data_IF_877619592267
#
_entry.id   IF_877619592267
#
_cell.length_a   1.000
_cell.length_b   1.000
_cell.length_c   1.000
_cell.angle_alpha   90.00
_cell.angle_beta   90.00
_cell.angle_gamma   90.00
#
_symmetry.space_group_name_H-M   'P 1'
#
loop_
_entity.id
_entity.type
_entity.pdbx_description
1 polymer ?
#
# COMPACT_ATOMS: atom_id res chain seq x y z
N UNK A 1 18.58 37.32 -13.03
CA UNK A 1 18.20 36.11 -12.42
C UNK A 1 17.95 34.67 -13.30
N UNK A 2 18.65 34.07 -13.76
CA UNK A 2 18.65 33.23 -14.52
C UNK A 2 17.40 32.24 -14.80
N UNK A 3 16.30 31.92 -15.85
CA UNK A 3 15.57 31.10 -15.95
C UNK A 3 16.03 29.84 -16.21
N UNK A 4 17.18 29.60 -17.00
CA UNK A 4 18.23 28.81 -17.11
C UNK A 4 18.24 27.82 -16.06
N UNK A 5 18.67 28.69 -15.05
CA UNK A 5 19.13 27.91 -13.48
C UNK A 5 18.13 27.76 -12.46
N UNK A 6 16.92 27.75 -12.55
CA UNK A 6 15.71 27.47 -12.53
C UNK A 6 15.68 26.95 -12.64
N UNK A 7 15.21 26.36 -13.95
CA UNK A 7 14.73 25.16 -15.03
C UNK A 7 15.46 24.10 -14.92
N UNK A 8 17.01 24.06 -14.48
CA UNK A 8 17.84 22.63 -14.24
C UNK A 8 17.90 22.79 -12.83
N UNK A 9 17.13 23.45 -11.92
CA UNK A 9 16.91 22.93 -10.36
C UNK A 9 15.77 22.38 -10.43
N UNK A 10 14.29 22.49 -11.09
CA UNK A 10 12.75 22.18 -11.55
C UNK A 10 13.16 20.98 -11.76
N UNK A 11 13.83 20.39 -13.13
CA UNK A 11 14.14 19.12 -13.52
C UNK A 11 14.85 18.30 -12.25
N UNK A 12 15.62 18.78 -11.62
CA UNK A 12 16.54 17.67 -10.78
C UNK A 12 15.47 17.20 -9.46
N UNK A 13 14.83 18.15 -8.69
CA UNK A 13 13.71 17.75 -8.16
C UNK A 13 12.62 16.75 -8.72
N UNK A 14 11.61 16.73 -9.64
CA UNK A 14 11.05 16.18 -10.24
C UNK A 14 11.68 14.54 -10.75
N UNK A 15 12.78 14.91 -11.02
CA UNK A 15 13.56 13.26 -11.65
C UNK A 15 13.80 12.58 -10.56
N UNK A 16 13.93 13.28 -8.93
CA UNK A 16 14.49 12.82 -8.14
C UNK A 16 13.32 12.24 -7.04
N UNK A 17 11.87 12.94 -7.52
CA UNK A 17 10.57 12.35 -6.59
C UNK A 17 10.17 11.82 -7.53
N UNK A 18 10.19 11.18 -8.44
CA UNK A 18 10.08 10.05 -9.64
C UNK A 18 10.70 8.73 -8.94
N UNK A 19 12.49 9.15 -8.95
CA UNK A 19 13.45 7.60 -8.83
C UNK A 19 12.82 7.49 -7.16
N UNK A 20 12.04 8.07 -6.29
CA UNK A 20 11.65 7.87 -5.16
C UNK A 20 10.23 7.03 -5.16
N UNK A 21 9.20 7.84 -5.65
CA UNK A 21 8.15 7.08 -5.99
C UNK A 21 8.43 5.42 -7.11
N UNK A 22 9.50 5.09 -8.13
CA UNK A 22 10.06 4.05 -8.44
C UNK A 22 10.83 3.53 -7.36
N UNK A 23 11.45 3.92 -6.62
CA UNK A 23 11.49 2.83 -5.82
C UNK A 23 10.57 2.41 -4.57
N UNK A 24 9.17 3.42 -4.50
CA UNK A 24 8.44 2.55 -3.31
C UNK A 24 7.68 1.55 -4.51
N UNK A 25 7.11 1.47 -5.63
CA UNK A 25 6.73 0.70 -6.45
C UNK A 25 7.64 -0.17 -6.25
N UNK A 26 9.14 -0.65 -6.55
CA UNK A 26 9.84 -1.84 -6.49
C UNK A 26 9.51 -2.71 -5.02
N UNK A 27 9.37 -1.59 -3.90
CA UNK A 27 9.43 -2.58 -2.61
C UNK A 27 7.69 -3.02 -2.34
N UNK A 28 6.59 -2.38 -2.96
CA UNK A 28 4.93 -3.01 -3.22
C UNK A 28 5.53 -3.81 -4.13
N UNK A 29 6.00 -3.91 -5.14
CA UNK A 29 6.01 -5.01 -6.24
C UNK A 29 6.39 -6.43 -5.24
N UNK A 30 8.15 -6.47 -4.36
CA UNK A 30 8.68 -7.01 -3.25
C UNK A 30 7.25 -7.50 -2.59
N UNK A 31 6.96 -6.73 -1.70
CA UNK A 31 6.06 -6.88 -1.08
C UNK A 31 5.06 -7.71 -1.39
N UNK A 32 4.23 -7.61 -2.62
CA UNK A 32 2.96 -8.19 -3.19
C UNK A 32 3.56 -9.53 -3.46
N UNK A 33 4.58 -9.78 -3.82
CA UNK A 33 4.81 -11.45 -4.24
C UNK A 33 5.36 -12.40 -2.96
N UNK A 34 5.79 -11.30 -1.78
CA UNK A 34 5.88 -12.23 -0.43
C UNK A 34 4.11 -12.40 -0.02
N UNK A 35 3.02 -11.32 -0.35
CA UNK A 35 2.02 -11.41 0.06
C UNK A 35 1.26 -12.86 -0.93
N UNK A 36 1.38 -12.83 -1.98
CA UNK A 36 1.33 -14.43 -2.29
C UNK A 36 2.10 -15.78 -2.11
N UNK A 37 3.06 -15.05 -1.67
CA UNK A 37 3.72 -16.85 -0.87
C UNK A 37 3.42 -17.39 0.17
N UNK A 38 2.94 -16.10 0.96
CA UNK A 38 2.28 -16.24 1.95
C UNK A 38 0.85 -16.86 2.07
N UNK A 39 -0.03 -16.37 1.23
CA UNK A 39 -0.57 -16.77 0.47
C UNK A 39 -0.88 -18.59 0.12
N UNK A 40 -0.27 -18.91 -0.72
CA UNK A 40 -0.01 -20.30 -1.10
C UNK A 40 0.95 -21.30 0.32
N UNK A 41 1.24 -20.68 1.23
CA UNK A 41 1.42 -21.19 2.03
C UNK A 41 0.40 -21.64 3.38
N UNK A 42 -0.38 -20.86 3.50
CA UNK A 42 -1.97 -20.85 4.13
C UNK A 42 -2.64 -21.66 3.34
N UNK A 43 -2.53 -21.98 2.11
CA UNK A 43 -3.68 -22.67 1.23
C UNK A 43 -2.72 -24.00 1.52
N UNK A 44 -1.45 -24.25 1.21
CA UNK A 44 -1.06 -25.63 0.84
C UNK A 44 -1.44 -25.99 2.78
N UNK A 45 -1.44 -25.21 3.72
CA UNK A 45 -1.65 -25.32 5.47
C UNK A 45 -3.37 -25.78 5.34
N UNK A 46 -3.95 -25.26 4.92
CA UNK A 46 -5.55 -25.65 5.09
C UNK A 46 -5.65 -27.17 4.25
N UNK A 47 -5.36 -27.36 3.20
CA UNK A 47 -5.14 -29.40 2.59
C UNK A 47 -4.20 -29.72 3.35
N UNK A 48 -3.51 -29.62 4.01
CA UNK A 48 -2.46 -30.43 4.36
C UNK A 48 -3.79 -31.07 6.38
N UNK A 49 -3.80 -30.02 6.31
CA UNK A 49 -5.23 -30.28 7.78
C UNK A 49 -6.31 -31.11 7.68
N UNK A 50 -7.02 -30.33 6.47
CA UNK A 50 -8.04 -31.34 5.95
C UNK A 50 -7.57 -32.96 5.65
N UNK A 51 -6.25 -33.10 4.64
CA UNK A 51 -5.89 -34.64 4.60
C UNK A 51 -5.58 -35.37 6.03
N UNK A 52 -4.62 -34.39 7.14
CA UNK A 52 -4.35 -35.11 8.47
C UNK A 52 -5.86 -34.97 9.08
N UNK A 53 -6.65 -34.45 9.53
CA UNK A 53 -7.93 -35.02 9.78
C UNK A 53 -8.89 -36.08 9.00
N UNK A 54 -8.59 -36.43 8.13
CA UNK A 54 -9.31 -37.39 7.01
C UNK A 54 -8.88 -38.61 7.40
N UNK A 55 -7.36 -38.67 7.89
CA UNK A 55 -6.61 -39.61 8.16
C UNK A 55 -6.74 -40.25 9.51
N UNK A 56 -7.49 -39.55 10.40
CA UNK A 56 -7.51 -39.50 12.20
C UNK A 56 -5.93 -39.00 12.87
N UNK A 57 -5.15 -38.33 11.95
CA UNK A 57 -3.98 -37.94 12.78
C UNK A 57 -3.83 -36.68 13.22
N UNK A 58 -4.71 -36.29 14.18
CA UNK A 58 -5.15 -34.99 15.05
C UNK A 58 -3.85 -34.69 15.37
N UNK A 59 -2.29 -35.09 15.84
CA UNK A 59 -1.20 -34.81 16.12
C UNK A 59 -0.40 -34.02 15.12
N UNK A 60 -0.53 -34.52 13.66
CA UNK A 60 0.04 -34.18 13.02
C UNK A 60 -0.82 -33.07 12.38
N UNK A 61 -2.19 -32.74 12.37
CA UNK A 61 -2.89 -31.85 12.04
C UNK A 61 -2.14 -30.67 12.67
N UNK A 62 -2.08 -30.64 14.20
CA UNK A 62 -1.79 -29.85 15.14
C UNK A 62 -0.54 -29.11 14.85
N UNK A 63 0.62 -30.25 14.44
CA UNK A 63 2.18 -29.90 14.45
C UNK A 63 2.16 -29.40 13.21
N UNK A 64 1.82 -29.54 12.07
CA UNK A 64 1.92 -29.21 10.10
C UNK A 64 1.08 -27.66 10.55
N UNK A 65 -0.44 -27.08 11.05
CA UNK A 65 -0.87 -26.03 11.12
C UNK A 65 0.27 -25.01 12.17
N UNK A 66 0.96 -25.44 13.15
CA UNK A 66 2.17 -24.51 14.23
C UNK A 66 3.03 -24.08 12.83
N UNK A 67 3.92 -24.73 12.33
CA UNK A 67 4.98 -24.54 11.25
C UNK A 67 4.45 -23.65 10.35
N UNK A 68 3.67 -24.27 9.38
CA UNK A 68 2.77 -23.27 8.31
C UNK A 68 2.32 -22.04 8.98
N UNK A 69 1.83 -21.76 10.00
CA UNK A 69 1.60 -20.39 10.87
C UNK A 69 2.60 -19.45 10.70
N UNK A 70 3.26 -20.01 12.03
CA UNK A 70 4.77 -19.19 12.07
C UNK A 70 5.66 -18.81 10.83
N UNK A 71 5.50 -19.42 9.79
CA UNK A 71 6.24 -19.33 8.57
C UNK A 71 5.69 -18.29 7.56
N UNK A 72 4.67 -18.85 7.64
CA UNK A 72 3.50 -17.23 7.27
C UNK A 72 3.50 -16.07 7.54
N UNK A 73 3.57 -15.58 9.45
CA UNK A 73 3.52 -14.81 9.76
C UNK A 73 4.71 -14.08 9.76
N UNK A 74 6.16 -14.38 9.94
CA UNK A 74 6.83 -13.85 9.67
C UNK A 74 7.14 -13.13 8.28
N UNK A 75 6.59 -14.28 6.86
CA UNK A 75 6.61 -13.55 5.84
C UNK A 75 6.11 -12.67 5.41
N UNK A 76 4.25 -12.43 6.51
CA UNK A 76 3.99 -11.22 6.84
C UNK A 76 4.57 -10.05 7.00
N UNK A 77 4.96 -9.89 8.43
CA UNK A 77 5.38 -9.31 8.85
C UNK A 77 7.06 -8.28 8.39
N UNK A 78 7.65 -9.40 7.66
CA UNK A 78 8.89 -8.94 6.67
C UNK A 78 7.80 -7.93 5.28
N UNK A 79 6.70 -8.56 4.76
CA UNK A 79 5.89 -7.67 3.86
C UNK A 79 5.73 -6.25 4.38
N UNK A 80 4.87 -6.32 5.69
CA UNK A 80 4.43 -5.52 6.55
C UNK A 80 6.22 -4.34 6.95
N UNK A 81 6.55 -4.54 7.08
CA UNK A 81 7.86 -3.80 7.32
C UNK A 81 8.72 -3.23 6.05
N UNK A 82 8.30 -3.84 4.86
CA UNK A 82 8.76 -3.48 3.70
C UNK A 82 7.52 -2.60 3.37
N UNK A 83 6.74 -2.96 3.67
CA UNK A 83 5.43 -1.40 3.05
C UNK A 83 5.73 0.30 3.65
N UNK A 84 5.45 -0.48 5.16
CA UNK A 84 6.15 0.70 6.06
C UNK A 84 7.19 1.53 5.16
N UNK A 85 8.53 0.88 4.70
CA UNK A 85 9.49 1.32 4.14
C UNK A 85 9.07 2.19 3.05
N UNK A 86 7.94 1.03 2.20
CA UNK A 86 7.84 1.49 0.59
C UNK A 86 7.32 3.04 0.90
N UNK A 87 6.32 3.16 1.78
CA UNK A 87 5.52 4.49 2.01
C UNK A 87 6.26 5.69 2.73
N UNK A 88 7.08 5.71 3.58
CA UNK A 88 7.36 6.67 4.68
C UNK A 88 8.70 6.90 4.01
N UNK A 89 9.65 6.21 3.48
CA UNK A 89 11.12 6.06 3.10
C UNK A 89 10.95 6.72 1.48
N UNK A 90 10.39 6.22 0.92
CA UNK A 90 10.40 6.52 -0.24
C UNK A 90 9.24 6.85 -0.98
N UNK A 91 8.01 7.01 -1.02
CA UNK A 91 6.53 7.32 -1.85
C UNK A 91 5.78 8.95 -1.00
N UNK A 92 6.30 8.93 -0.12
CA UNK A 92 5.81 10.28 0.88
C UNK A 92 7.24 11.23 0.06
N UNK A 93 8.21 11.22 0.49
CA UNK A 93 9.39 11.78 -0.28
C UNK A 93 9.42 12.55 -1.26
N UNK A 94 8.91 11.23 -2.18
CA UNK A 94 8.70 11.38 -3.62
C UNK A 94 7.29 12.53 -3.61
N UNK A 95 6.40 12.19 -3.82
CA UNK A 95 5.59 13.07 -3.40
C UNK A 95 5.71 14.55 -3.55
N UNK A 96 6.04 14.27 -1.94
CA UNK A 96 6.56 16.12 -1.53
C UNK A 96 7.72 16.55 -2.45
N UNK A 97 8.78 15.64 -3.32
CA UNK A 97 9.19 16.19 -4.24
C UNK A 97 8.26 16.83 -5.44
N UNK A 98 7.77 15.64 -5.79
CA UNK A 98 6.94 16.24 -6.70
C UNK A 98 5.55 17.14 -7.02
N UNK A 99 5.21 17.44 -5.66
CA UNK A 99 4.18 18.91 -4.93
C UNK A 99 5.31 20.17 -5.24
N UNK A 100 6.40 20.06 -4.68
CA UNK A 100 7.19 21.12 -4.84
C UNK A 100 7.45 21.85 -6.68
N UNK A 101 7.36 20.94 -7.05
CA UNK A 101 8.06 21.15 -8.85
C UNK A 101 6.39 21.43 -9.58
N UNK A 102 5.28 20.69 -8.78
CA UNK A 102 3.92 21.29 -9.58
C UNK A 102 2.85 21.13 -8.29
N UNK A 103 2.34 21.69 -8.15
CA UNK A 103 0.65 22.05 -7.07
C UNK A 103 -0.01 21.17 -7.55
N UNK A 104 -0.17 20.46 -8.41
CA UNK A 104 -1.38 19.21 -8.58
C UNK A 104 -1.08 18.18 -8.46
N UNK A 105 0.56 18.02 -7.85
CA UNK A 105 0.78 16.86 -6.64
C UNK A 105 0.45 16.94 -4.73
N UNK A 106 -0.04 18.45 -4.41
CA UNK A 106 -0.18 18.46 -3.12
C UNK A 106 -1.70 18.17 -2.30
N UNK A 107 -2.71 17.68 -3.79
CA UNK A 107 -4.06 17.18 -3.41
C UNK A 107 -3.20 15.36 -2.60
N UNK A 108 -2.59 15.07 -3.31
CA UNK A 108 -1.94 13.48 -3.65
C UNK A 108 -1.17 13.31 -2.17
N UNK A 109 -0.14 14.22 -2.21
CA UNK A 109 0.60 14.51 -1.23
C UNK A 109 0.23 14.59 0.72
N UNK A 110 -0.95 15.53 0.35
CA UNK A 110 -1.69 16.04 1.47
C UNK A 110 -2.48 14.54 2.26
N UNK A 111 -3.90 14.13 1.27
CA UNK A 111 -4.01 12.90 1.21
C UNK A 111 -3.13 11.28 1.94
N UNK A 112 -2.53 11.28 1.45
CA UNK A 112 -1.47 10.26 1.17
C UNK A 112 -0.44 10.13 2.91
N UNK A 113 -0.02 11.36 3.03
CA UNK A 113 0.29 11.52 4.30
C UNK A 113 -0.13 11.28 5.20
N UNK A 114 -1.97 11.99 5.50
CA UNK A 114 -2.68 12.36 6.93
C UNK A 114 -3.56 10.99 6.82
N UNK A 115 -3.58 10.44 5.82
CA UNK A 115 -4.32 9.39 6.25
C UNK A 115 -3.13 7.93 6.52
N UNK A 116 -2.28 8.08 5.87
CA UNK A 116 -1.07 6.69 6.13
C UNK A 116 -0.25 7.14 7.41
N UNK A 117 -0.14 8.17 8.13
CA UNK A 117 0.31 8.87 9.52
C UNK A 117 -0.92 8.37 10.46
N UNK A 118 -1.96 9.43 10.27
CA UNK A 118 -2.78 8.76 11.47
C UNK A 118 -3.63 7.76 11.39
N UNK A 119 -3.77 7.08 10.52
CA UNK A 119 -4.13 5.69 9.96
C UNK A 119 -3.39 4.18 10.86
N UNK A 120 -2.17 4.89 10.44
CA UNK A 120 -1.32 3.56 11.16
C UNK A 120 -0.90 3.87 12.48
N UNK A 121 -1.15 5.04 13.44
CA UNK A 121 -1.16 5.34 14.51
C UNK A 121 -2.58 5.10 15.36
N UNK A 122 -3.34 4.97 15.02
CA UNK A 122 -4.41 4.76 15.04
C UNK A 122 -4.89 3.64 15.58
N UNK A 123 -3.92 2.52 14.34
CA UNK A 123 -4.40 1.08 14.04
C UNK A 123 -3.17 0.55 14.96
N UNK A 124 -2.14 1.51 15.52
CA UNK A 124 -0.96 0.88 16.54
C UNK A 124 -1.67 1.10 17.99
N UNK A 125 -2.50 2.16 18.26
CA UNK A 125 -3.05 2.46 19.57
C UNK A 125 -3.89 1.59 19.91
N UNK A 126 -4.65 1.22 18.77
CA UNK A 126 -5.50 0.50 19.44
C UNK A 126 -5.57 -0.73 19.10
N UNK A 127 -4.41 -1.15 18.39
CA UNK A 127 -3.66 -2.64 18.65
C UNK A 127 -2.87 -3.10 20.61
N UNK A 128 -2.29 -2.16 20.67
CA UNK A 128 -1.65 -1.79 21.85
C UNK A 128 -2.66 -1.74 23.08
N UNK A 129 -3.82 -0.58 23.06
CA UNK A 129 -4.89 -0.67 23.66
C UNK A 129 -5.92 -2.31 23.90
N UNK A 130 -6.08 -3.02 23.13
CA UNK A 130 -6.80 -4.28 23.33
C UNK A 130 -6.44 -5.14 24.45
N UNK A 131 -5.33 -5.29 25.02
CA UNK A 131 -4.63 -6.23 25.80
C UNK A 131 -5.05 -5.15 27.87
N UNK A 132 -5.05 -3.81 27.66
CA UNK A 132 -5.50 -3.11 28.96
C UNK A 132 -6.81 -2.52 29.25
N UNK A 133 -7.34 -2.77 27.97
CA UNK A 133 -9.16 -2.40 27.67
C UNK A 133 -9.75 -3.96 28.06
N UNK A 134 -8.96 -4.89 27.20
CA UNK A 134 -9.48 -6.37 27.88
C UNK A 134 -9.83 -6.70 29.27
N UNK A 135 -8.49 -6.35 30.14
CA UNK A 135 -8.18 -6.82 31.05
C UNK A 135 -9.27 -5.80 32.08
N UNK A 136 -9.27 -4.35 32.00
CA UNK A 136 -10.63 -3.34 32.51
C UNK A 136 -11.70 -4.30 32.20
N UNK A 137 -12.26 -4.64 31.23
CA UNK A 137 -13.67 -5.80 30.89
C UNK A 137 -13.58 -6.61 31.97
N UNK A 138 -12.05 -7.71 31.49
CA UNK A 138 -12.53 -9.05 32.69
C UNK A 138 -11.88 -8.44 34.46
N UNK A 139 -12.06 -7.57 34.56
CA UNK A 139 -11.79 -7.21 36.17
C UNK A 139 -13.46 -6.40 36.31
N UNK A 140 -13.73 -5.87 35.56
CA UNK A 140 -15.46 -5.43 36.25
C UNK A 140 -16.04 -6.32 36.21
N UNK A 141 -16.45 -7.94 36.55
CA UNK A 141 -17.35 -8.47 36.60
C UNK A 141 -18.55 -8.83 35.85
N UNK A 142 -18.78 -7.28 35.07
CA UNK A 142 -19.61 -7.04 34.22
C UNK A 142 -19.43 -7.63 32.83
N UNK A 143 -20.84 -8.42 32.52
CA UNK A 143 -20.47 -9.17 30.69
C UNK A 143 -20.49 -8.22 29.91
N UNK A 144 -20.98 -6.67 30.36
CA UNK A 144 -21.52 -5.64 29.57
C UNK A 144 -20.21 -4.66 29.26
N UNK A 145 -19.91 -4.55 30.36
CA UNK A 145 -18.35 -3.95 30.22
C UNK A 145 -17.11 -4.52 29.37
N UNK A 146 -17.10 -6.20 29.71
CA UNK A 146 -16.15 -6.77 28.97
C UNK A 146 -16.66 -6.65 27.54
N UNK A 147 -17.57 -6.79 26.97
CA UNK A 147 -17.96 -6.75 25.68
C UNK A 147 -17.46 -4.92 25.69
N UNK A 148 -18.49 -3.72 26.01
CA UNK A 148 -17.74 -2.60 25.73
C UNK A 148 -16.30 -2.35 25.38
N UNK A 149 -15.49 -2.89 26.33
CA UNK A 149 -14.16 -2.59 26.30
C UNK A 149 -13.08 -3.35 24.79
N UNK A 150 -14.00 -4.46 24.41
CA UNK A 150 -13.60 -5.03 23.50
C UNK A 150 -13.86 -4.32 22.22
N UNK A 151 -15.16 -3.57 21.73
CA UNK A 151 -15.68 -2.84 21.08
C UNK A 151 -15.01 -1.62 20.81
N UNK A 152 -14.46 -0.94 21.98
CA UNK A 152 -13.56 0.00 22.27
C UNK A 152 -12.72 0.67 21.16
N UNK A 153 -12.18 -0.74 21.79
CA UNK A 153 -10.57 -1.02 20.97
C UNK A 153 -10.67 -1.60 19.32
N UNK A 154 -12.16 -2.22 19.27
CA UNK A 154 -11.99 -2.24 17.73
C UNK A 154 -12.45 -1.21 16.93
N UNK A 155 -13.50 -0.08 18.03
CA UNK A 155 -13.46 0.96 17.22
C UNK A 155 -12.35 1.92 16.92
N UNK A 156 -11.28 2.16 17.61
CA UNK A 156 -10.21 2.53 17.02
C UNK A 156 -9.77 2.00 16.01
N UNK A 157 -9.38 0.96 15.82
CA UNK A 157 -8.53 0.09 14.80
C UNK A 157 -9.90 0.52 13.48
N UNK A 158 -11.05 0.37 13.52
CA UNK A 158 -11.89 0.94 12.49
C UNK A 158 -12.02 1.87 12.44
N UNK A 159 -11.92 3.17 12.71
CA UNK A 159 -11.23 4.33 12.69
C UNK A 159 -9.64 4.68 12.00
N UNK A 160 -8.75 3.82 12.43
CA UNK A 160 -7.94 3.90 11.59
C UNK A 160 -7.40 3.15 10.46
N UNK A 161 -8.21 2.17 10.22
CA UNK A 161 -8.41 1.58 8.97
C UNK A 161 -8.86 2.24 7.79
N UNK A 162 -9.74 3.17 8.29
CA UNK A 162 -10.78 4.05 7.45
C UNK A 162 -9.34 5.22 6.69
N UNK A 163 -8.52 5.86 8.24
CA UNK A 163 -7.62 6.83 7.84
C UNK A 163 -6.73 6.28 6.82
N UNK A 164 -6.44 5.16 6.64
CA UNK A 164 -5.58 3.91 6.00
C UNK A 164 -6.01 3.75 4.48
N UNK A 165 -7.31 3.87 4.60
CA UNK A 165 -8.28 3.62 3.32
C UNK A 165 -8.22 5.02 2.39
N UNK A 166 -8.47 6.44 3.16
CA UNK A 166 -8.04 7.42 2.81
C UNK A 166 -6.46 8.30 1.93
N UNK A 167 -5.67 7.18 2.81
CA UNK A 167 -4.27 7.48 2.64
C UNK A 167 -4.11 6.70 1.30
N UNK A 168 -4.79 5.36 0.93
CA UNK A 168 -4.46 4.70 0.06
C UNK A 168 -5.36 5.81 -1.42
N UNK A 169 -6.35 6.14 -1.14
CA UNK A 169 -7.10 6.99 -2.26
C UNK A 169 -6.19 8.06 -2.61
N UNK A 170 -5.26 8.60 -1.68
CA UNK A 170 -4.15 9.64 -1.96
C UNK A 170 -2.88 8.98 -3.32
N UNK A 171 -2.87 7.98 -3.00
CA UNK A 171 -2.14 7.27 -3.91
C UNK A 171 -2.75 7.07 -5.33
N UNK A 172 -3.34 6.61 -5.10
CA UNK A 172 -4.79 6.61 -6.97
C UNK A 172 -4.36 7.59 -7.07
N UNK A 173 -4.92 9.21 -6.49
CA UNK A 173 -5.05 10.23 -7.04
C UNK A 173 -3.71 10.90 -7.34
N UNK A 174 -2.05 10.02 -6.91
CA UNK A 174 -1.20 10.41 -7.43
C UNK A 174 -0.97 9.95 -8.62
N UNK A 175 -1.30 8.91 -9.02
CA UNK A 175 -1.39 7.72 -10.35
C UNK A 175 -1.77 9.20 -11.49
N UNK A 176 -3.15 9.32 -11.09
CA UNK A 176 -3.96 10.48 -12.57
C UNK A 176 -3.46 11.65 -12.18
N UNK A 177 -3.21 12.37 -11.56
CA UNK A 177 -1.81 13.32 -11.42
C UNK A 177 -1.01 13.33 -12.24
N UNK A 178 0.11 12.33 -12.09
CA UNK A 178 0.98 11.97 -12.92
C UNK A 178 0.72 11.63 -14.45
N UNK A 179 -0.79 10.81 -14.87
CA UNK A 179 -1.16 11.20 -15.79
C UNK A 179 -1.40 12.48 -16.70
N UNK A 180 -2.14 13.54 -15.64
CA UNK A 180 -2.18 15.03 -16.24
C UNK A 180 -1.08 15.40 -16.42
N UNK A 181 0.10 15.75 -15.85
CA UNK A 181 0.87 15.97 -15.63
C UNK A 181 1.91 15.92 -16.90
N UNK A 182 2.28 14.12 -17.16
CA UNK A 182 3.42 13.59 -17.76
C UNK A 182 2.31 12.98 -19.25
N UNK A 183 1.39 12.71 -19.25
CA UNK A 183 0.71 12.51 -20.72
C UNK A 183 1.02 11.16 -20.73
N UNK A 184 1.18 10.84 -19.82
CA UNK A 184 1.04 8.97 -20.01
C UNK A 184 0.38 8.46 -19.45
N UNK A 185 -0.77 7.22 -20.11
CA UNK A 185 -1.90 6.77 -20.09
C UNK A 185 -1.34 5.50 -19.33
N UNK A 186 0.00 5.08 -19.18
CA UNK A 186 0.17 3.84 -18.59
C UNK A 186 -0.42 4.12 -16.78
N UNK A 187 0.06 5.89 -16.11
CA UNK A 187 -0.78 5.86 -14.70
C UNK A 187 -1.90 5.77 -14.71
N UNK A 188 -2.55 6.35 -15.77
CA UNK A 188 -3.98 6.55 -15.62
C UNK A 188 -4.34 4.64 -15.57
N UNK A 189 -3.94 4.06 -16.26
CA UNK A 189 -3.94 2.44 -16.18
C UNK A 189 -3.55 1.89 -14.79
N UNK A 190 -2.60 2.31 -14.34
CA UNK A 190 -2.18 1.82 -12.79
C UNK A 190 -3.21 2.34 -11.50
N UNK A 191 -3.75 3.94 -12.29
CA UNK A 191 -4.49 4.12 -11.10
C UNK A 191 -6.33 3.41 -11.13
N UNK A 192 -6.59 3.12 -12.34
CA UNK A 192 -7.90 2.43 -12.28
C UNK A 192 -7.22 0.88 -11.92
N UNK A 193 -6.45 0.45 -12.23
CA UNK A 193 -5.91 -1.04 -11.93
C UNK A 193 -6.12 -0.95 -9.74
N UNK A 194 -5.50 0.42 -9.47
CA UNK A 194 -5.43 0.15 -7.99
C UNK A 194 -7.09 0.83 -7.44
N UNK A 195 -7.90 1.15 -8.17
CA UNK A 195 -9.03 1.15 -7.81
C UNK A 195 -9.93 -0.23 -7.98
N UNK A 196 -9.94 -0.83 -8.53
CA UNK A 196 -10.65 -2.10 -8.94
C UNK A 196 -9.56 -2.97 -8.06
N UNK A 197 -8.22 -3.08 -7.66
CA UNK A 197 -7.93 -3.87 -6.35
C UNK A 197 -8.43 -3.42 -4.98
N UNK A 198 -8.74 -2.25 -5.13
CA UNK A 198 -9.25 -1.26 -3.39
C UNK A 198 -11.08 -2.50 -3.39
N UNK A 199 -11.82 -2.06 -4.53
CA UNK A 199 -13.19 -2.51 -4.33
C UNK A 199 -13.31 -3.74 -4.43
N UNK A 200 -12.25 -4.60 -4.85
CA UNK A 200 -12.48 -6.10 -5.05
C UNK A 200 -11.63 -6.87 -3.32
N UNK A 201 -10.80 -6.08 -2.81
CA UNK A 201 -10.17 -6.11 -1.40
C UNK A 201 -11.31 -6.13 -0.85
N UNK A 202 -11.74 -5.48 -0.60
CA UNK A 202 -13.09 -5.16 0.51
C UNK A 202 -14.02 -6.51 0.33
N UNK A 203 -14.62 -6.67 -1.52
CA UNK A 203 -15.19 -8.22 -1.63
C UNK A 203 -14.56 -9.35 -1.54
N UNK A 204 -12.72 -9.19 -0.96
CA UNK A 204 -12.33 -10.15 -0.73
C UNK A 204 -12.17 -10.41 0.54
N UNK A 205 -12.79 -9.75 1.48
CA UNK A 205 -13.38 -9.84 2.85
C UNK A 205 -13.83 -11.21 3.14
N UNK A 206 -15.51 -11.02 2.07
CA UNK A 206 -16.33 -12.33 1.92
C UNK A 206 -15.94 -13.14 1.07
N UNK A 207 -15.51 -12.82 0.21
CA UNK A 207 -14.75 -13.85 -0.86
C UNK A 207 -13.36 -13.76 -1.31
N UNK A 208 -13.12 -15.32 -1.16
CA UNK A 208 -11.37 -15.79 -1.15
C UNK A 208 -10.90 -15.37 -2.37
N UNK A 209 -11.99 -16.06 -3.44
CA UNK A 209 -11.42 -15.51 -4.88
C UNK A 209 -10.75 -13.91 -5.25
N UNK A 210 -11.94 -13.28 -4.98
CA UNK A 210 -11.72 -11.80 -5.33
C UNK A 210 -10.93 -11.29 -4.02
N UNK A 211 -10.22 -11.96 -2.88
CA UNK A 211 -8.54 -11.46 -2.49
C UNK A 211 -7.58 -11.41 -3.20
N UNK A 212 -7.50 -12.94 -4.32
CA UNK A 212 -6.46 -13.28 -5.01
C UNK A 212 -6.68 -12.46 -6.50
N UNK A 213 -7.90 -12.28 -6.79
CA UNK A 213 -7.70 -11.52 -7.95
C UNK A 213 -7.69 -9.63 -7.68
N UNK A 214 -7.68 -9.40 -6.65
CA UNK A 214 -7.18 -8.07 -6.25
C UNK A 214 -5.92 -7.79 -5.66
N UNK A 215 -5.07 -8.83 -4.98
CA UNK A 215 -3.70 -8.84 -5.25
C UNK A 215 -2.80 -8.79 -5.94
N UNK A 216 -3.31 -9.33 -7.45
CA UNK A 216 -3.00 -9.35 -9.00
C UNK A 216 -3.01 -8.13 -9.56
N UNK A 217 -3.88 -7.94 -9.41
CA UNK A 217 -4.50 -6.00 -9.69
C UNK A 217 -3.38 -5.32 -9.40
N UNK A 218 -2.99 -5.21 -7.78
CA UNK A 218 -2.71 -4.15 -7.05
C UNK A 218 -0.88 -4.21 -7.76
N UNK A 219 -0.62 -5.83 -7.47
CA UNK A 219 1.04 -6.10 -8.52
C UNK A 219 1.12 -5.27 -9.83
N UNK A 220 0.24 -5.71 -10.55
CA UNK A 220 0.29 -5.49 -12.11
C UNK A 220 0.67 -3.46 -12.20
N UNK A 221 -0.56 -2.91 -11.22
CA UNK A 221 -0.57 -1.59 -10.91
C UNK A 221 1.09 -1.02 -10.58
N UNK A 222 1.36 -1.41 -9.57
CA UNK A 222 3.02 -1.32 -9.52
C UNK A 222 4.08 -1.89 -10.21
N UNK A 223 3.86 -2.47 -10.91
CA UNK A 223 4.80 -2.67 -12.10
C UNK A 223 4.63 -2.01 -13.26
N UNK A 224 3.44 -1.50 -13.49
CA UNK A 224 3.30 -0.17 -14.49
C UNK A 224 4.05 1.24 -14.06
N UNK A 225 3.75 1.32 -12.86
CA UNK A 225 3.94 2.84 -12.46
C UNK A 225 5.83 2.00 -12.06
N UNK A 226 6.22 1.08 -11.86
CA UNK A 226 7.89 1.27 -12.30
C UNK A 226 8.59 1.36 -13.28
N UNK A 227 7.31 0.88 -14.72
CA UNK A 227 8.46 1.15 -15.85
C UNK A 227 8.35 2.21 -16.48
N UNK A 228 6.71 2.95 -16.17
CA UNK A 228 6.54 4.10 -17.10
C UNK A 228 7.76 5.08 -16.52
N UNK A 229 7.93 5.01 -15.12
CA UNK A 229 8.70 6.51 -14.67
C UNK A 229 10.09 6.70 -14.99
N UNK A 230 11.12 5.58 -15.80
CA UNK A 230 12.08 5.82 -16.62
C UNK A 230 11.82 6.28 -17.57
N UNK A 231 10.30 5.78 -18.33
CA UNK A 231 10.05 7.20 -19.37
C UNK A 231 9.41 8.37 -19.52
N UNK A 232 9.19 8.56 -18.66
CA UNK A 232 8.59 9.90 -18.24
C UNK A 232 10.01 10.74 -17.80
N UNK A 233 11.10 10.59 -16.70
CA UNK A 233 12.15 10.61 -16.45
C UNK A 233 12.75 11.36 -17.71
N UNK A 234 12.99 10.21 -18.97
CA UNK A 234 13.79 11.28 -20.16
C UNK A 234 13.17 12.01 -20.88
N UNK A 235 11.58 11.73 -20.85
CA UNK A 235 11.01 12.83 -21.74
C UNK A 235 11.20 14.21 -20.75
N UNK A 236 11.25 14.22 -19.27
CA UNK A 236 11.34 15.89 -18.68
C UNK A 236 13.11 15.92 -19.23
N UNK A 237 13.91 15.31 -18.95
CA UNK A 237 15.53 15.56 -18.96
C UNK A 237 15.59 15.97 -20.72
N UNK A 238 14.78 15.55 -21.69
CA UNK A 238 14.81 15.76 -23.24
C UNK A 238 15.18 17.22 -23.19
N UNK A 239 15.74 18.27 -23.77
CA UNK A 239 15.09 19.36 -24.05
C UNK A 239 14.16 19.67 -24.81
N UNK A 240 13.52 20.25 -24.14
CA UNK A 240 12.22 21.02 -25.27
C UNK A 240 12.70 22.18 -26.25
N UNK A 241 13.06 21.44 -27.58
CA UNK A 241 13.07 21.73 -28.16
C UNK A 241 11.41 22.95 -28.52
N UNK A 242 12.37 24.11 -28.97
CA UNK A 242 11.26 24.76 -29.54
C UNK A 242 10.16 24.31 -30.83
N UNK A 243 8.93 24.35 -30.55
CA UNK A 243 7.81 23.92 -31.52
C UNK A 243 7.59 25.00 -32.52
N UNK A 244 8.72 26.39 -32.33
CA UNK A 244 8.68 27.56 -33.00
C UNK A 244 9.51 27.29 -34.09
N UNK A 245 10.19 26.35 -34.40
CA UNK A 245 10.69 26.09 -36.15
C UNK A 245 10.18 25.56 -37.17
N UNK A 246 8.62 25.66 -36.87
CA UNK A 246 8.11 25.33 -38.30
C UNK A 246 7.21 26.22 -38.32
N UNK A 247 7.74 27.22 -39.00
CA UNK A 247 6.48 28.57 -39.78
C UNK A 247 7.65 28.69 -41.44
N UNK A 248 6.62 28.62 -41.74
CA UNK A 248 7.13 29.09 -43.06
C UNK A 248 7.40 27.70 -44.44
#
# INVERSE_FOLDING_TARGET
>A
MDTSIQQGTDVKIAVEGLNNVRGAALLFIITSILGFIAEAIAVIGVFSVIGSVATGNLMEALASVGGILIAALIILFVGLILSLIAIFAKFIPGLRKLKQWNQEFSTAYTLTRIGMIIGLILLLVGFIAVIPLAAIGAMSGSPTVAMGSIFAALGLMIIGAIFLFIGFIGIIVSCFNMNSVFGESMYMIAGILLILSLILGIIGIFVWAASTVSSILYLIAWILIYITIPKTIAKIEAPQVPQTATLL
#
